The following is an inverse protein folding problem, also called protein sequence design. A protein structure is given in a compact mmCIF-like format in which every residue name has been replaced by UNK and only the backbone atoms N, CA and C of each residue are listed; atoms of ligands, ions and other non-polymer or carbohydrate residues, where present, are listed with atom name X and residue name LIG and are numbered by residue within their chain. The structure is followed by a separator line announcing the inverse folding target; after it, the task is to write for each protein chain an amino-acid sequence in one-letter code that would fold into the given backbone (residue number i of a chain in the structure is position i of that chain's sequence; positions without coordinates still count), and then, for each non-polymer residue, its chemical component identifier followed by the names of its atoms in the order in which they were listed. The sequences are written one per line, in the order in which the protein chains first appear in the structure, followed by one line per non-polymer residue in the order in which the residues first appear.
data_IF_113371004568
#
_entry.id   IF_113371004568
#
_cell.length_a   1.000
_cell.length_b   1.000
_cell.length_c   1.000
_cell.angle_alpha   90.00
_cell.angle_beta   90.00
_cell.angle_gamma   90.00
#
_symmetry.space_group_name_H-M   'P 1'
#
loop_
_entity.id
_entity.type
_entity.pdbx_description
1 polymer ?
#
# COMPACT_ATOMS: atom_id res chain seq x y z
N UNK A 1 2.90 -27.74 42.04
CA UNK A 1 4.35 -27.40 42.11
C UNK A 1 4.57 -28.32 40.25
N UNK A 2 4.70 -27.80 39.55
CA UNK A 2 4.57 -28.48 38.14
C UNK A 2 5.84 -28.03 37.20
N UNK A 3 6.74 -28.95 37.47
CA UNK A 3 8.08 -29.02 36.39
C UNK A 3 7.91 -29.05 35.31
N UNK A 4 7.55 -28.34 34.48
CA UNK A 4 7.44 -28.36 32.82
C UNK A 4 8.90 -28.05 32.49
N UNK A 5 9.49 -29.69 32.04
CA UNK A 5 11.01 -29.44 31.24
C UNK A 5 11.04 -29.25 30.20
N UNK A 6 11.75 -28.48 29.83
CA UNK A 6 11.97 -27.58 28.35
C UNK A 6 12.69 -28.69 28.20
N UNK A 7 12.06 -29.51 27.17
CA UNK A 7 12.84 -30.09 25.94
C UNK A 7 14.02 -29.54 25.10
N UNK A 8 15.00 -29.82 25.16
CA UNK A 8 16.09 -29.52 24.31
C UNK A 8 15.47 -29.61 22.74
N UNK A 9 15.50 -28.65 22.27
CA UNK A 9 15.31 -28.13 21.03
C UNK A 9 16.61 -28.55 20.45
N UNK A 10 16.68 -29.89 19.33
CA UNK A 10 17.37 -30.23 18.67
C UNK A 10 18.19 -29.03 17.67
N UNK A 11 19.55 -28.86 17.70
CA UNK A 11 20.05 -27.95 17.01
C UNK A 11 20.06 -28.32 15.80
N UNK A 12 19.38 -27.35 14.94
CA UNK A 12 19.71 -27.59 13.63
C UNK A 12 20.93 -27.30 13.42
N UNK A 13 21.28 -27.98 12.51
CA UNK A 13 22.94 -27.98 12.03
C UNK A 13 22.82 -26.87 10.81
N UNK A 14 23.84 -25.62 10.90
CA UNK A 14 23.88 -25.05 10.50
C UNK A 14 24.16 -25.31 8.99
N UNK A 15 23.09 -25.77 8.01
CA UNK A 15 23.04 -25.57 6.41
C UNK A 15 23.37 -24.70 6.01
N UNK A 16 24.69 -24.01 5.87
CA UNK A 16 24.59 -22.88 5.03
C UNK A 16 24.49 -23.07 3.52
N UNK A 17 23.43 -23.47 3.33
CA UNK A 17 22.85 -23.58 1.81
C UNK A 17 23.12 -22.66 1.67
N UNK A 18 24.34 -22.03 0.69
CA UNK A 18 24.22 -21.02 -0.46
C UNK A 18 23.07 -20.81 -1.07
N UNK A 19 22.10 -20.30 -0.71
CA UNK A 19 20.82 -20.05 -1.29
C UNK A 19 20.97 -18.77 -2.87
N UNK A 20 20.84 -19.31 -3.62
CA UNK A 20 20.54 -18.57 -4.97
C UNK A 20 20.28 -17.19 -5.01
N UNK A 21 19.33 -16.68 -3.71
CA UNK A 21 18.80 -15.29 -3.77
C UNK A 21 20.00 -14.45 -3.21
N UNK A 22 20.96 -15.00 -3.05
CA UNK A 22 22.24 -13.78 -2.51
C UNK A 22 22.76 -12.73 -3.52
N UNK A 23 22.60 -12.99 -5.24
CA UNK A 23 21.91 -12.33 -6.22
C UNK A 23 20.51 -12.00 -6.20
N UNK A 24 20.21 -11.09 -5.42
CA UNK A 24 18.73 -10.70 -5.68
C UNK A 24 18.56 -10.01 -6.87
N UNK A 25 17.61 -9.68 -7.68
CA UNK A 25 17.20 -8.47 -8.74
C UNK A 25 17.48 -7.24 -8.00
N UNK A 26 18.34 -6.50 -9.05
CA UNK A 26 18.10 -5.18 -8.84
C UNK A 26 17.12 -4.62 -8.49
N UNK A 27 16.28 -3.88 -7.81
CA UNK A 27 15.11 -3.29 -7.62
C UNK A 27 15.50 -1.64 -8.21
N UNK A 28 14.90 -1.14 -8.84
CA UNK A 28 14.86 0.41 -9.83
C UNK A 28 13.89 1.08 -9.19
N UNK A 29 13.59 2.84 -9.15
CA UNK A 29 12.19 3.20 -9.26
C UNK A 29 12.25 4.05 -10.36
N UNK A 30 11.08 3.82 -11.54
CA UNK A 30 10.98 3.80 -13.04
C UNK A 30 10.39 5.34 -13.32
N UNK A 31 10.03 5.73 -11.91
CA UNK A 31 8.96 7.07 -11.70
C UNK A 31 7.68 6.99 -11.04
N UNK A 32 7.20 7.99 -10.62
CA UNK A 32 5.76 8.15 -10.09
C UNK A 32 5.44 9.47 -10.08
N UNK A 33 3.73 9.05 -9.39
CA UNK A 33 2.91 10.33 -9.50
C UNK A 33 2.41 10.43 -8.12
N UNK A 34 2.09 11.80 -8.06
CA UNK A 34 1.06 12.23 -6.61
C UNK A 34 -0.14 13.26 -7.07
N UNK A 35 -1.27 13.21 -6.01
CA UNK A 35 -2.20 14.35 -5.99
C UNK A 35 -1.27 15.72 -5.60
N UNK A 36 -1.98 16.78 -5.08
CA UNK A 36 -1.69 18.30 -4.21
C UNK A 36 -1.87 17.62 -3.46
N UNK A 37 -1.21 17.85 -2.05
CA UNK A 37 -1.82 18.06 -0.43
C UNK A 37 -2.99 18.88 -0.75
N UNK A 38 -4.26 18.69 -0.12
CA UNK A 38 -5.44 19.67 0.44
C UNK A 38 -5.60 19.54 1.74
N UNK A 39 -6.05 20.27 2.35
CA UNK A 39 -6.51 20.65 3.97
C UNK A 39 -7.51 19.75 3.89
N UNK A 40 -7.46 19.30 5.63
CA UNK A 40 -7.89 18.34 6.29
C UNK A 40 -9.43 19.02 6.60
N UNK A 41 -10.93 18.54 6.21
CA UNK A 41 -12.10 19.57 6.64
C UNK A 41 -12.59 19.85 7.82
N UNK A 42 -11.72 19.47 8.58
CA UNK A 42 -11.61 19.89 10.49
C UNK A 42 -11.29 20.75 10.37
N UNK A 43 -10.21 21.47 9.41
CA UNK A 43 -9.71 22.71 9.49
C UNK A 43 -8.27 22.58 11.05
N UNK A 44 -7.38 23.84 11.08
CA UNK A 44 -6.68 24.02 11.73
C UNK A 44 -7.03 24.00 13.36
N UNK A 45 -8.29 23.89 13.17
CA UNK A 45 -9.04 24.65 14.62
C UNK A 45 -10.15 23.42 15.31
N UNK A 46 -10.28 22.27 14.24
CA UNK A 46 -11.57 21.24 14.16
C UNK A 46 -12.61 21.99 14.24
N UNK A 47 -12.89 23.35 13.30
CA UNK A 47 -14.03 23.92 13.41
C UNK A 47 -14.89 23.41 12.52
N UNK A 48 -14.82 22.32 11.85
CA UNK A 48 -15.89 21.62 10.87
C UNK A 48 -16.19 22.66 9.61
N UNK A 49 -14.95 23.77 9.21
CA UNK A 49 -14.93 24.20 8.00
C UNK A 49 -14.65 22.98 6.58
N UNK A 50 -15.50 23.63 5.67
CA UNK A 50 -15.05 22.53 4.56
C UNK A 50 -13.18 22.74 4.07
N UNK A 51 -13.19 21.11 4.07
CA UNK A 51 -11.49 21.16 3.99
C UNK A 51 -11.16 21.56 2.15
N UNK A 52 -10.03 20.97 2.11
CA UNK A 52 -9.30 21.76 0.50
C UNK A 52 -10.18 20.61 -0.34
N UNK A 53 -10.01 21.13 -1.95
CA UNK A 53 -10.46 20.91 -2.92
C UNK A 53 -10.71 19.57 -3.05
N UNK A 54 -9.84 18.32 -2.37
CA UNK A 54 -9.57 17.02 -2.52
C UNK A 54 -10.93 16.10 -1.35
N UNK A 55 -11.61 17.06 -0.78
CA UNK A 55 -11.96 16.74 0.53
C UNK A 55 -13.53 15.44 -0.15
N UNK A 56 -13.89 16.00 -0.76
CA UNK A 56 -15.47 15.04 -1.48
C UNK A 56 -14.50 13.76 -2.56
N UNK A 57 -13.39 13.92 -2.86
CA UNK A 57 -12.93 12.30 -3.58
C UNK A 57 -12.51 11.59 -2.71
N UNK A 58 -13.30 10.24 -2.76
CA UNK A 58 -12.54 9.15 -2.35
C UNK A 58 -11.20 8.67 -2.39
N UNK A 59 -10.43 8.19 -1.24
CA UNK A 59 -8.94 7.79 -1.20
C UNK A 59 -9.04 6.63 -2.09
N UNK A 60 -9.74 5.60 -2.71
CA UNK A 60 -9.86 4.69 -3.66
C UNK A 60 -9.62 5.37 -5.25
N UNK A 61 -10.73 6.58 -5.28
CA UNK A 61 -10.66 7.85 -6.21
C UNK A 61 -8.84 8.08 -6.64
N UNK A 62 -8.78 9.05 -5.69
CA UNK A 62 -7.63 9.37 -6.05
C UNK A 62 -6.30 8.74 -5.52
N UNK A 63 -6.56 7.39 -5.34
CA UNK A 63 -5.04 5.89 -5.25
C UNK A 63 -5.57 5.93 -6.88
N UNK A 64 -6.62 5.13 -7.58
CA UNK A 64 -7.25 5.39 -8.98
C UNK A 64 -6.17 6.23 -10.23
N UNK A 65 -6.33 7.68 -9.63
CA UNK A 65 -5.65 8.69 -10.64
C UNK A 65 -4.06 8.79 -10.79
N UNK A 66 -3.57 8.30 -9.00
CA UNK A 66 -1.83 8.57 -9.41
C UNK A 66 -1.50 7.33 -9.67
N UNK A 67 -2.08 6.00 -9.89
CA UNK A 67 -1.63 4.71 -10.49
C UNK A 67 -2.34 5.23 -12.09
N UNK A 68 -3.03 5.46 -12.40
CA UNK A 68 -3.05 5.90 -14.11
C UNK A 68 -1.74 7.04 -14.12
N UNK A 69 -1.82 7.96 -13.45
CA UNK A 69 -0.72 9.02 -13.89
C UNK A 69 0.46 8.31 -13.66
N UNK A 70 0.70 7.64 -12.97
CA UNK A 70 2.25 7.19 -13.18
C UNK A 70 2.54 5.60 -13.96
N UNK A 71 1.44 4.99 -14.30
CA UNK A 71 1.69 4.17 -15.98
C UNK A 71 1.84 5.19 -16.31
N UNK A 72 1.44 6.21 -16.86
CA UNK A 72 1.10 7.08 -18.11
C UNK A 72 2.58 7.71 -18.10
N UNK A 73 3.07 7.91 -17.16
CA UNK A 73 4.31 8.92 -17.16
C UNK A 73 5.64 7.69 -17.23
N UNK A 74 5.27 6.58 -16.92
CA UNK A 74 6.68 5.99 -16.93
C UNK A 74 6.63 4.93 -18.58
N UNK A 75 5.35 5.08 -19.22
CA UNK A 75 4.99 4.46 -20.05
C UNK A 75 4.86 2.54 -20.34
N UNK A 76 4.52 2.80 -18.99
CA UNK A 76 4.27 1.02 -18.62
C UNK A 76 2.92 0.43 -19.07
N UNK A 77 2.93 -0.07 -19.92
CA UNK A 77 1.77 -1.29 -20.06
C UNK A 77 1.14 -1.86 -18.91
N UNK A 78 -0.36 -1.53 -18.33
CA UNK A 78 -1.14 -1.71 -17.28
C UNK A 78 -0.93 -3.16 -16.96
N UNK A 79 -0.75 -4.28 -18.61
CA UNK A 79 -0.63 -5.71 -18.83
C UNK A 79 0.84 -6.07 -18.53
N UNK A 80 1.65 -5.50 -18.39
CA UNK A 80 3.19 -5.88 -17.80
C UNK A 80 3.19 -5.38 -15.72
N UNK A 81 1.84 -5.06 -15.34
CA UNK A 81 1.93 -4.87 -14.22
C UNK A 81 1.63 -6.33 -13.49
N UNK A 82 2.70 -7.08 -12.72
CA UNK A 82 2.88 -8.11 -11.92
C UNK A 82 2.38 -7.86 -10.47
N UNK A 83 1.76 -6.80 -10.05
CA UNK A 83 1.39 -6.69 -8.36
C UNK A 83 0.99 -4.97 -8.66
N UNK A 84 0.57 -4.59 -7.48
CA UNK A 84 0.04 -3.37 -7.16
C UNK A 84 -0.14 -3.34 -5.35
N UNK A 85 0.84 -2.79 -4.82
CA UNK A 85 0.84 -2.62 -3.72
C UNK A 85 0.31 -1.14 -2.82
N UNK A 86 -1.52 -0.67 -2.34
CA UNK A 86 -1.66 0.57 -1.63
C UNK A 86 -1.61 0.48 -0.28
N UNK A 87 -0.56 1.29 0.41
CA UNK A 87 -0.89 1.98 1.71
C UNK A 87 -2.24 2.26 1.99
N UNK A 88 -3.30 1.90 2.85
CA UNK A 88 -4.55 2.97 3.23
C UNK A 88 -4.66 2.46 4.79
N UNK A 89 -3.93 3.47 5.54
CA UNK A 89 -4.15 3.79 6.98
C UNK A 89 -5.67 3.62 7.40
N UNK A 90 -6.14 4.54 7.20
CA UNK A 90 -8.01 4.84 7.92
C UNK A 90 -8.97 4.32 6.07
N UNK A 91 -9.78 3.38 6.61
CA UNK A 91 -11.02 3.09 6.06
C UNK A 91 -12.16 4.10 5.96
N UNK A 92 -12.42 4.80 5.01
CA UNK A 92 -13.10 6.05 5.17
C UNK A 92 -14.41 5.38 4.37
N UNK A 93 -14.22 4.32 3.86
CA UNK A 93 -15.51 3.88 2.82
C UNK A 93 -15.88 2.07 3.13
N UNK A 94 -16.95 2.13 2.61
CA UNK A 94 -17.23 0.26 2.64
C UNK A 94 -16.82 -0.35 1.41
N UNK A 95 -15.56 0.45 0.46
CA UNK A 95 -15.09 -0.36 -0.56
C UNK A 95 -13.11 -0.23 0.08
N UNK A 96 -12.86 0.50 1.07
CA UNK A 96 -11.47 0.91 1.52
C UNK A 96 -10.98 -0.70 2.15
N UNK A 97 -11.87 -1.17 2.21
CA UNK A 97 -11.22 -3.11 2.86
C UNK A 97 -10.58 -3.54 1.82
N UNK A 98 -10.70 -3.36 0.16
CA UNK A 98 -10.42 -3.43 -1.15
C UNK A 98 -9.73 -2.72 -1.74
N UNK A 99 -9.50 -1.60 -0.80
CA UNK A 99 -8.65 -0.14 -1.72
C UNK A 99 -7.78 0.01 -2.75
N UNK A 100 -6.99 -0.98 -2.44
CA UNK A 100 -5.98 -1.15 -3.92
C UNK A 100 -6.43 -1.66 -5.12
N UNK A 101 -7.36 -2.82 -4.34
CA UNK A 101 -8.06 -3.60 -5.56
C UNK A 101 -9.18 -2.82 -6.78
N UNK A 102 -10.10 -1.99 -5.81
CA UNK A 102 -10.49 -0.69 -6.64
C UNK A 102 -10.05 0.31 -7.03
N UNK A 103 -8.94 0.53 -6.79
CA UNK A 103 -8.35 1.59 -7.59
C UNK A 103 -7.28 1.10 -8.66
N UNK A 104 -6.73 -0.38 -8.54
CA UNK A 104 -6.23 -0.36 -9.90
C UNK A 104 -7.21 -1.07 -10.37
N UNK A 105 -8.19 -2.02 -10.54
CA UNK A 105 -9.01 -1.97 -11.58
C UNK A 105 -9.62 -0.86 -12.24
N UNK A 106 -9.66 0.00 -11.31
CA UNK A 106 -10.20 1.79 -12.15
C UNK A 106 -9.25 2.27 -12.74
N UNK A 107 -7.98 1.84 -12.68
CA UNK A 107 -6.53 2.62 -13.17
C UNK A 107 -6.50 1.64 -14.43
N UNK A 108 -7.36 0.63 -15.08
CA UNK A 108 -6.91 -0.33 -15.73
C UNK A 108 -5.86 -1.29 -15.93
N UNK A 109 -5.47 -1.52 -14.63
CA UNK A 109 -4.71 -2.63 -14.40
C UNK A 109 -5.86 -4.23 -14.84
N UNK A 110 -5.24 -5.25 -15.13
CA UNK A 110 -5.93 -6.49 -15.28
C UNK A 110 -6.50 -7.11 -13.60
N UNK A 111 -8.00 -7.71 -14.36
CA UNK A 111 -8.21 -8.43 -13.19
C UNK A 111 -7.49 -9.78 -12.46
N UNK A 112 -6.64 -10.33 -13.26
CA UNK A 112 -5.84 -11.29 -12.69
C UNK A 112 -4.76 -10.72 -11.89
N UNK A 113 -4.01 -9.63 -11.87
CA UNK A 113 -3.39 -8.66 -11.20
C UNK A 113 -3.46 -8.87 -9.95
N UNK A 114 -2.79 -9.46 -9.20
CA UNK A 114 -2.72 -9.36 -7.32
C UNK A 114 -2.70 -8.05 -7.07
N UNK A 115 -3.63 -7.86 -5.94
CA UNK A 115 -3.29 -6.09 -5.18
C UNK A 115 -4.06 -6.18 -3.62
N UNK A 116 -2.67 -5.76 -3.26
CA UNK A 116 -3.16 -5.59 -1.53
C UNK A 116 -2.99 -3.98 -1.38
N UNK A 117 -4.24 -4.29 -0.59
CA UNK A 117 -4.15 -3.07 0.53
C UNK A 117 -3.38 -3.42 1.91
N UNK A 118 -2.38 -2.57 2.31
CA UNK A 118 -1.87 -2.55 3.47
C UNK A 118 -1.94 -1.74 4.40
N UNK A 119 -1.70 -1.75 5.82
CA UNK A 119 -1.83 -0.80 6.59
C UNK A 119 -0.65 -1.17 7.41
N UNK A 120 0.24 0.25 7.72
CA UNK A 120 1.39 0.57 8.85
C UNK A 120 1.23 2.21 8.97
N UNK A 121 -0.19 2.21 9.92
CA UNK A 121 -0.95 3.54 9.47
C UNK A 121 0.43 4.72 8.35
N UNK A 122 0.44 5.95 9.23
CA UNK A 122 1.31 7.06 8.53
C UNK A 122 2.53 6.26 7.60
N UNK A 123 2.97 5.20 7.96
CA UNK A 123 4.18 4.56 7.34
C UNK A 123 3.75 3.67 6.18
N UNK A 124 2.32 3.34 5.77
CA UNK A 124 2.01 2.54 4.78
C UNK A 124 2.25 2.70 3.78
N UNK A 125 2.70 3.98 3.07
CA UNK A 125 2.83 4.43 1.81
C UNK A 125 4.54 3.90 1.77
N UNK A 126 5.13 4.09 2.34
CA UNK A 126 6.77 3.88 2.86
C UNK A 126 6.59 2.61 3.07
N UNK A 127 6.00 1.47 3.63
CA UNK A 127 5.47 0.16 3.66
C UNK A 127 5.31 -0.64 2.09
N UNK A 128 4.75 0.12 1.46
CA UNK A 128 4.23 -0.30 0.07
C UNK A 128 5.33 -0.81 -0.96
N UNK A 129 6.34 0.62 -0.96
CA UNK A 129 7.43 0.77 -1.84
C UNK A 129 8.13 -0.65 -1.01
N UNK A 130 8.81 -0.90 0.30
CA UNK A 130 9.37 -1.83 0.88
C UNK A 130 8.64 -3.28 0.26
N UNK A 131 7.39 -3.60 0.35
CA UNK A 131 6.97 -4.43 0.27
C UNK A 131 6.83 -5.15 -1.19
N UNK A 132 7.02 -4.15 -2.08
CA UNK A 132 7.14 -4.36 -3.83
C UNK A 132 8.64 -4.68 -3.75
N UNK A 133 9.29 -4.08 -3.64
CA UNK A 133 10.82 -4.54 -4.03
C UNK A 133 11.01 -5.85 -3.06
N UNK A 134 11.04 -6.10 -2.24
CA UNK A 134 10.79 -7.61 -1.49
C UNK A 134 10.06 -8.49 -2.43
N UNK A 135 8.94 -8.61 -2.85
CA UNK A 135 8.44 -9.25 -3.94
C UNK A 135 9.66 -9.36 -5.28
N UNK A 136 9.67 -8.07 -6.12
CA UNK A 136 10.59 -8.22 -6.95
C UNK A 136 12.03 -9.25 -6.38
N UNK A 137 12.90 -9.19 -5.19
CA UNK A 137 13.90 -9.53 -4.49
C UNK A 137 13.59 -10.99 -4.58
N UNK A 138 12.74 -11.25 -4.18
CA UNK A 138 12.05 -12.50 -4.40
C UNK A 138 11.64 -13.42 -5.52
N UNK A 139 11.83 -12.48 -6.90
CA UNK A 139 11.57 -12.95 -7.98
C UNK A 139 9.75 -13.44 -7.78
N UNK A 140 8.83 -13.04 -7.11
CA UNK A 140 7.26 -13.12 -7.46
C UNK A 140 6.30 -12.06 -8.37
N UNK A 141 7.66 -10.63 -8.31
CA UNK A 141 7.20 -10.07 -9.85
C UNK A 141 8.12 -9.16 -10.08
N UNK A 142 7.80 -8.58 -11.59
CA UNK A 142 9.17 -8.06 -12.23
C UNK A 142 8.55 -6.57 -12.15
N UNK A 143 7.67 -6.67 -12.08
CA UNK A 143 6.81 -4.64 -12.14
C UNK A 143 5.84 -4.42 -11.44
N UNK A 144 5.98 -3.86 -10.23
CA UNK A 144 4.98 -3.80 -9.18
C UNK A 144 4.57 -2.02 -9.27
N UNK A 145 3.38 -1.60 -9.19
CA UNK A 145 2.51 -0.89 -8.72
C UNK A 145 2.59 -0.30 -7.13
N UNK A 146 3.39 0.37 -6.56
CA UNK A 146 3.46 0.78 -4.90
C UNK A 146 3.18 2.09 -4.50
N UNK A 147 2.21 2.60 -3.58
CA UNK A 147 2.01 3.54 -3.24
C UNK A 147 1.05 3.73 -2.18
N UNK A 148 0.23 5.03 -1.82
CA UNK A 148 -0.85 4.97 -0.71
C UNK A 148 -1.52 5.41 -1.48
N UNK A 149 -2.77 6.13 -0.60
CA UNK A 149 -3.68 6.56 -0.24
C UNK A 149 -4.71 7.08 0.73
N UNK A 150 -5.05 8.22 1.01
CA UNK A 150 -5.54 8.26 2.42
C UNK A 150 -6.89 9.55 2.22
N UNK A 151 -7.75 9.98 2.44
CA UNK A 151 -8.55 10.87 2.75
C UNK A 151 -8.98 11.11 4.02
N UNK A 152 -8.55 11.69 5.01
CA UNK A 152 -8.93 12.15 6.18
C UNK A 152 -10.24 12.79 6.44
N UNK A 153 -10.32 13.73 5.22
CA UNK A 153 -11.54 14.53 5.75
C UNK A 153 -12.93 13.58 5.73
N UNK A 154 -13.14 12.38 4.94
CA UNK A 154 -14.08 11.31 5.12
C UNK A 154 -14.01 10.56 6.26
N UNK A 155 -12.89 10.22 7.12
CA UNK A 155 -13.10 9.86 8.31
C UNK A 155 -14.53 10.25 9.39
N UNK A 156 -15.01 8.81 9.60
CA UNK A 156 -16.40 9.22 10.74
C UNK A 156 -15.71 9.25 11.72
N UNK A 157 -16.30 10.26 12.65
CA UNK A 157 -16.53 10.75 13.67
C UNK A 157 -17.31 9.81 14.82
N UNK A 158 -15.92 9.10 15.82
CA UNK A 158 -17.20 8.43 16.43
C UNK A 158 -17.34 8.91 17.91
N UNK A 159 -18.12 9.51 18.11
CA UNK A 159 -18.31 10.19 20.05
C UNK A 159 -17.90 9.23 20.75
N UNK A 160 -17.04 9.43 21.62
CA UNK A 160 -16.58 8.90 22.11
C UNK A 160 -17.20 9.41 23.47
N UNK A 161 -18.14 8.25 24.51
CA UNK A 161 -18.83 8.72 25.34
C UNK A 161 -18.38 8.06 26.53
N UNK A 162 -17.76 8.74 27.69
CA UNK A 162 -17.00 8.31 29.21
C UNK A 162 -17.78 8.01 29.75
#
# INVERSE_FOLDING_TARGET
MYDAGFGHCPSYPHVAHHLPWAMGKEVVIVGGKRTPFCEWSGGKRGDGEKGGLLSEISAEELGTEVIKGAIEHTNTDPKSVDHVVMGHALQTSGQAIFGARHAGLRAGIPQETPMLTLNRLCGSGAQSVVSAAQMIMLGEADTVVAGGMENLSQAPMVPVSY
#
